data_IF_644781439267
#
_entry.id   IF_644781439267
#
_cell.length_a   1.000
_cell.length_b   1.000
_cell.length_c   1.000
_cell.angle_alpha   90.00
_cell.angle_beta   90.00
_cell.angle_gamma   90.00
#
_symmetry.space_group_name_H-M   'P 1'
#
loop_
_entity.id
_entity.type
_entity.pdbx_description
1 polymer ?
#
# COMPACT_ATOMS: atom_id res chain seq x y z
N UNK A 1 9.43 38.59 20.28
CA UNK A 1 9.06 38.36 18.66
C UNK A 1 8.70 36.69 18.92
N UNK A 2 7.35 36.13 19.39
CA UNK A 2 7.03 34.78 19.08
C UNK A 2 5.79 34.72 18.06
N UNK A 3 6.94 33.66 16.86
CA UNK A 3 5.94 33.43 16.24
C UNK A 3 4.78 31.86 16.24
N UNK A 4 3.51 32.47 16.30
CA UNK A 4 2.52 31.47 16.32
C UNK A 4 2.36 30.26 15.29
N UNK A 5 2.76 29.27 15.20
CA UNK A 5 2.59 28.41 14.50
C UNK A 5 0.83 27.73 15.12
N UNK A 6 -0.44 27.95 13.48
CA UNK A 6 -1.28 27.43 13.70
C UNK A 6 -1.71 25.98 13.08
N UNK A 7 -1.61 24.97 13.60
CA UNK A 7 -1.69 23.71 12.97
C UNK A 7 -3.20 23.61 12.30
N UNK A 8 -3.58 23.67 11.10
CA UNK A 8 -5.05 23.64 10.52
C UNK A 8 -5.13 22.30 10.63
N UNK A 9 -6.17 21.88 11.18
CA UNK A 9 -6.63 20.50 11.51
C UNK A 9 -7.63 20.02 10.36
N UNK A 10 -7.17 19.64 8.96
CA UNK A 10 -8.19 19.57 7.90
C UNK A 10 -8.79 18.02 8.62
N UNK A 11 -9.83 17.72 8.04
CA UNK A 11 -10.62 16.64 8.05
C UNK A 11 -11.00 16.32 7.39
N UNK A 12 -10.29 15.58 6.19
CA UNK A 12 -10.68 14.86 5.09
C UNK A 12 -11.62 13.75 5.03
N UNK A 13 -12.14 14.07 4.94
CA UNK A 13 -13.86 13.09 4.81
C UNK A 13 -13.17 11.96 3.57
N UNK A 14 -13.01 11.11 3.70
CA UNK A 14 -12.70 10.02 2.88
C UNK A 14 -13.57 9.94 1.88
N UNK A 15 -14.48 10.49 0.91
CA UNK A 15 -14.80 10.14 -0.25
C UNK A 15 -14.66 9.00 -0.73
N UNK A 16 -14.89 8.23 -1.22
CA UNK A 16 -14.79 6.84 -2.27
C UNK A 16 -13.95 7.06 -3.60
N UNK A 17 -12.53 6.86 -3.38
CA UNK A 17 -11.76 7.70 -4.54
C UNK A 17 -12.35 6.68 -5.67
N UNK A 18 -12.22 7.45 -6.99
CA UNK A 18 -12.27 6.80 -8.49
C UNK A 18 -11.22 5.77 -8.76
N UNK A 19 -11.13 4.78 -9.18
CA UNK A 19 -10.59 3.97 -9.68
C UNK A 19 -8.77 4.44 -10.40
N UNK A 20 -8.36 5.43 -10.57
CA UNK A 20 -7.35 6.51 -11.16
C UNK A 20 -7.21 7.32 -10.13
N UNK A 21 -6.37 6.25 -8.65
CA UNK A 21 -5.23 7.50 -8.15
C UNK A 21 -3.71 7.44 -8.54
N UNK A 22 -3.32 8.00 -9.57
CA UNK A 22 -1.88 8.25 -9.89
C UNK A 22 -1.67 9.47 -9.19
N UNK A 23 -1.04 9.09 -7.51
CA UNK A 23 -0.29 10.06 -6.81
C UNK A 23 1.35 10.25 -7.22
N UNK A 24 1.75 11.53 -7.77
CA UNK A 24 2.79 11.44 -7.65
C UNK A 24 3.22 11.95 -6.70
N UNK A 25 4.89 11.59 -5.85
CA UNK A 25 5.22 11.49 -4.50
C UNK A 25 6.28 12.29 -4.77
N UNK A 26 6.80 13.76 -4.77
CA UNK A 26 8.07 14.54 -4.49
C UNK A 26 8.39 13.66 -3.39
N UNK A 27 9.47 13.57 -3.46
CA UNK A 27 10.68 12.63 -2.66
C UNK A 27 11.89 13.27 -2.47
N UNK A 28 12.69 13.57 -1.60
CA UNK A 28 14.22 14.26 -1.39
C UNK A 28 15.24 13.03 -1.03
N UNK A 29 14.22 12.01 -0.31
CA UNK A 29 15.07 10.62 -0.21
C UNK A 29 15.11 10.01 -1.56
N UNK A 30 16.71 9.46 -1.46
CA UNK A 30 16.52 7.64 -2.67
C UNK A 30 15.74 6.46 -1.66
N UNK A 31 15.20 6.80 -0.93
CA UNK A 31 14.77 5.76 -0.02
C UNK A 31 13.13 5.96 0.18
N UNK A 32 12.15 5.27 -0.49
CA UNK A 32 10.43 5.40 0.48
C UNK A 32 10.26 3.86 1.10
N UNK A 33 9.19 4.32 1.71
CA UNK A 33 8.56 2.77 2.81
C UNK A 33 6.91 3.32 2.20
N UNK A 34 6.67 1.74 1.26
CA UNK A 34 5.30 1.54 1.00
C UNK A 34 4.48 0.73 2.86
N UNK A 35 4.07 0.80 2.78
CA UNK A 35 2.62 0.15 3.66
C UNK A 35 1.06 -0.43 2.93
N UNK A 36 1.27 -1.62 2.67
CA UNK A 36 0.17 -2.18 1.96
C UNK A 36 -0.64 -2.91 3.19
N UNK A 37 -1.82 -2.74 3.32
CA UNK A 37 -2.84 -3.26 4.60
C UNK A 37 -3.89 -3.21 3.88
N UNK A 38 -4.88 -4.67 4.20
CA UNK A 38 -6.45 -4.55 3.98
C UNK A 38 -6.98 -3.34 4.83
N UNK A 39 -8.01 -2.92 4.27
CA UNK A 39 -8.85 -1.71 4.96
C UNK A 39 -10.32 -2.25 5.34
N UNK A 40 -10.77 -3.33 4.90
CA UNK A 40 -11.78 -4.21 4.68
C UNK A 40 -11.78 -5.52 5.76
N UNK A 41 -12.20 -6.64 5.68
CA UNK A 41 -12.51 -7.86 6.52
C UNK A 41 -11.01 -8.44 6.09
N UNK A 42 -10.33 -8.67 6.91
CA UNK A 42 -9.46 -9.86 7.14
C UNK A 42 -10.10 -11.17 6.16
N UNK A 43 -9.92 -11.61 5.71
CA UNK A 43 -10.62 -12.93 4.63
C UNK A 43 -9.54 -13.95 4.03
N UNK A 44 -8.52 -13.75 4.28
CA UNK A 44 -7.40 -14.03 3.47
C UNK A 44 -6.95 -14.09 2.47
N UNK A 45 -7.20 -12.56 1.98
CA UNK A 45 -6.59 -11.86 0.57
C UNK A 45 -4.88 -11.96 0.50
N UNK A 46 -4.54 -12.74 -0.56
CA UNK A 46 -3.28 -13.11 -0.86
C UNK A 46 -2.73 -12.09 -2.17
N UNK A 47 -1.63 -11.26 -1.97
CA UNK A 47 -1.32 -10.61 -2.88
C UNK A 47 0.53 -10.87 -3.28
N UNK A 48 0.92 -10.79 -4.51
CA UNK A 48 1.80 -10.12 -5.00
C UNK A 48 2.45 -8.79 -5.76
N UNK A 49 4.06 -8.15 -4.97
CA UNK A 49 4.29 -7.30 -5.01
C UNK A 49 5.18 -7.38 -6.16
N UNK A 50 5.53 -6.43 -6.87
CA UNK A 50 6.77 -6.23 -7.73
C UNK A 50 6.99 -4.79 -7.94
N UNK A 51 8.29 -4.74 -8.28
CA UNK A 51 9.03 -3.38 -8.02
C UNK A 51 9.98 -3.57 -8.86
N UNK A 52 9.73 -2.41 -9.91
CA UNK A 52 10.62 -2.54 -11.37
C UNK A 52 11.15 -3.47 -11.58
N UNK A 53 9.88 -4.79 -12.15
CA UNK A 53 10.21 -5.78 -13.04
C UNK A 53 11.05 -7.24 -11.97
N UNK A 54 10.98 -6.64 -10.87
CA UNK A 54 11.66 -7.43 -9.58
C UNK A 54 10.51 -7.84 -8.80
N UNK A 55 10.35 -9.16 -8.33
CA UNK A 55 8.79 -10.18 -7.47
C UNK A 55 10.14 -9.73 -6.26
N UNK A 56 9.24 -8.64 -5.13
CA UNK A 56 9.80 -8.75 -4.05
C UNK A 56 9.18 -9.42 -3.03
N UNK A 57 7.95 -9.78 -3.24
CA UNK A 57 7.48 -10.92 -2.26
C UNK A 57 6.19 -11.15 -3.57
N UNK A 58 5.88 -12.53 -2.76
CA UNK A 58 4.73 -13.81 -3.49
C UNK A 58 3.89 -14.04 -2.56
N UNK A 59 2.21 -14.53 -2.88
CA UNK A 59 1.59 -14.68 -1.86
C UNK A 59 1.27 -14.61 -0.44
N UNK A 60 1.58 -12.50 -0.32
CA UNK A 60 1.63 -12.46 0.73
C UNK A 60 0.08 -12.16 1.54
N UNK A 61 -0.16 -12.35 2.93
CA UNK A 61 -1.28 -12.30 3.33
C UNK A 61 -1.35 -10.62 3.73
N UNK A 62 -2.60 -10.23 3.51
CA UNK A 62 -3.15 -8.56 4.27
C UNK A 62 -3.41 -9.18 5.25
N UNK A 63 -3.09 -8.67 6.23
CA UNK A 63 -3.11 -7.71 7.81
C UNK A 63 -3.99 -6.46 8.13
N UNK A 64 -4.23 -6.08 9.49
CA UNK A 64 -4.32 -5.21 9.59
C UNK A 64 -3.30 -4.38 10.35
N UNK A 65 -2.51 -5.10 10.20
CA UNK A 65 -0.58 -4.54 11.03
C UNK A 65 0.09 -3.86 9.62
N UNK A 66 -0.23 -4.31 8.05
CA UNK A 66 0.24 -4.00 6.84
C UNK A 66 1.44 -4.45 6.61
N UNK A 67 1.80 -5.08 5.59
CA UNK A 67 3.08 -5.35 4.97
C UNK A 67 4.04 -4.14 4.86
N UNK A 68 5.13 -4.25 4.92
CA UNK A 68 6.14 -2.79 4.86
C UNK A 68 7.18 -3.07 4.00
N UNK A 69 7.16 -2.66 2.90
CA UNK A 69 8.25 -2.52 1.93
C UNK A 69 9.21 -1.04 1.90
N UNK A 70 10.66 -1.48 2.11
CA UNK A 70 11.43 0.14 1.68
C UNK A 70 12.51 -0.33 0.93
N UNK A 71 11.73 0.64 -0.38
CA UNK A 71 12.43 0.53 -1.37
C UNK A 71 13.21 1.29 -2.12
N UNK A 72 14.62 1.65 -2.33
CA UNK A 72 15.57 1.96 -2.97
C UNK A 72 15.29 2.82 -4.11
N UNK A 73 14.88 4.16 -4.59
CA UNK A 73 14.54 4.84 -5.39
C UNK A 73 15.49 4.88 -6.80
N UNK A 74 15.23 4.33 -7.96
CA UNK A 74 16.51 4.56 -8.75
C UNK A 74 16.33 5.87 -9.52
N UNK A 75 17.28 6.58 -9.89
CA UNK A 75 17.51 7.96 -10.24
C UNK A 75 17.49 7.98 -11.86
N UNK A 76 16.61 8.55 -12.03
CA UNK A 76 16.43 9.44 -13.27
C UNK A 76 15.89 8.34 -14.57
N UNK A 77 14.78 7.55 -13.66
CA UNK A 77 14.01 6.64 -14.08
C UNK A 77 12.51 6.90 -13.09
N UNK A 78 11.37 5.88 -14.13
CA UNK A 78 10.33 5.55 -13.35
C UNK A 78 10.19 4.40 -12.01
N UNK A 79 9.82 4.73 -11.11
CA UNK A 79 9.99 3.80 -10.03
C UNK A 79 8.76 3.13 -10.10
N UNK A 80 8.29 1.91 -10.31
CA UNK A 80 6.81 1.61 -10.67
C UNK A 80 6.88 0.14 -9.73
N UNK A 81 6.38 0.06 -8.82
CA UNK A 81 5.48 -0.61 -7.63
C UNK A 81 3.81 -1.30 -7.98
N UNK A 82 3.84 -2.63 -8.58
CA UNK A 82 2.87 -3.54 -9.52
C UNK A 82 1.92 -3.98 -8.21
N UNK A 83 0.99 -4.09 -7.64
CA UNK A 83 0.08 -4.67 -6.33
C UNK A 83 -0.91 -5.45 -7.07
N UNK A 84 -0.83 -6.72 -7.53
CA UNK A 84 -1.25 -7.94 -8.19
C UNK A 84 -2.38 -9.21 -6.88
N UNK A 85 -3.56 -8.71 -6.74
CA UNK A 85 -4.13 -9.74 -6.17
C UNK A 85 -4.53 -11.33 -6.55
N UNK A 86 -3.89 -11.77 -5.69
CA UNK A 86 -3.86 -13.51 -6.16
C UNK A 86 -5.05 -14.03 -5.52
N UNK A 87 -5.47 -13.59 -4.74
CA UNK A 87 -6.60 -14.20 -4.32
C UNK A 87 -7.39 -13.32 -3.25
N UNK A 88 -8.87 -13.20 -3.53
CA UNK A 88 -9.59 -12.36 -2.62
C UNK A 88 -10.15 -13.04 -1.21
N UNK A 89 -9.87 -13.44 -0.52
CA UNK A 89 -9.96 -14.48 0.45
C UNK A 89 -11.65 -15.31 0.49
N UNK A 90 -11.84 -15.93 -0.06
CA UNK A 90 -13.17 -16.98 0.37
C UNK A 90 -12.63 -18.24 -0.02
N UNK A 91 -11.69 -18.60 0.70
CA UNK A 91 -11.83 -20.41 1.29
C UNK A 91 -13.05 -20.96 1.14
N UNK A 92 -13.90 -21.55 1.00
CA UNK A 92 -15.44 -22.35 1.34
C UNK A 92 -14.62 -23.18 2.54
N UNK A 93 -15.53 -22.92 3.66
CA UNK A 93 -15.16 -24.02 4.87
C UNK A 93 -15.43 -25.37 4.67
N UNK A 94 -14.29 -25.73 4.53
CA UNK A 94 -14.46 -27.67 4.22
C UNK A 94 -15.82 -27.93 5.54
N UNK A 95 -17.04 -27.64 5.35
CA UNK A 95 -17.01 -28.50 6.29
C UNK A 95 -16.22 -30.40 7.02
N UNK A 96 -15.94 -29.87 8.08
CA UNK A 96 -15.78 -30.78 8.50
C UNK A 96 -16.47 -31.91 9.15
N UNK A 97 -17.11 -33.00 8.17
CA UNK A 97 -17.80 -34.28 8.55
C UNK A 97 -17.45 -35.18 10.02
#
# INVERSE_FOLDING_TARGET
MSNSFTIANTTTSIERLSNHLVNIIPCTSNKVKVRIFDNGKLDGDELKVIYNNKVLRERINLNNEGNIFELELAQNTNNLMQVFVLSEGNYPQILQL
#
